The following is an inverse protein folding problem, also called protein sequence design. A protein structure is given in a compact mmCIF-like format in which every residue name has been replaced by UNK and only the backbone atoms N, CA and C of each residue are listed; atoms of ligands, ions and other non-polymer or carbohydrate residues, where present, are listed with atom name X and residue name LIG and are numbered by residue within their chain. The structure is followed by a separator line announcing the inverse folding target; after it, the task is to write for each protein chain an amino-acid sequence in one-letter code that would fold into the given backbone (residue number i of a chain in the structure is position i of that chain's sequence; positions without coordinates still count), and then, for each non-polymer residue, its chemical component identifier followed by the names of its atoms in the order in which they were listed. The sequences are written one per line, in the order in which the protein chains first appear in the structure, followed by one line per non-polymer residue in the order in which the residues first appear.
data_IF_733391136735
#
_entry.id   IF_733391136735
#
_cell.length_a   1.000
_cell.length_b   1.000
_cell.length_c   1.000
_cell.angle_alpha   90.00
_cell.angle_beta   90.00
_cell.angle_gamma   90.00
#
_symmetry.space_group_name_H-M   'P 1'
#
loop_
_entity.id
_entity.type
_entity.pdbx_description
1 polymer ?
#
# COMPACT_ATOMS: atom_id res chain seq x y z
N UNK A 1 -7.34 -0.54 14.13
CA UNK A 1 -5.55 -0.54 14.16
C UNK A 1 -5.36 0.95 14.35
N UNK A 2 -4.29 0.93 14.98
CA UNK A 2 -4.01 2.42 14.94
C UNK A 2 -2.03 2.59 14.42
N UNK A 3 -2.37 3.91 14.32
CA UNK A 3 -1.09 4.37 13.76
C UNK A 3 0.23 3.83 14.35
N UNK A 4 0.21 3.29 15.37
CA UNK A 4 1.35 3.22 16.73
C UNK A 4 1.53 1.25 16.33
N UNK A 5 0.62 0.69 15.52
CA UNK A 5 0.88 -0.86 14.99
C UNK A 5 1.34 -1.08 14.07
N UNK A 6 1.59 0.17 13.15
CA UNK A 6 2.17 0.30 11.93
C UNK A 6 3.80 0.30 12.35
N UNK A 7 4.78 -1.19 11.71
CA UNK A 7 5.93 -1.48 12.03
C UNK A 7 6.64 -1.04 11.86
N UNK A 8 8.19 -0.34 12.15
CA UNK A 8 9.46 0.45 11.81
C UNK A 8 10.38 -0.30 11.71
N UNK A 9 11.26 0.36 10.91
CA UNK A 9 12.57 -0.10 10.86
C UNK A 9 12.85 0.11 11.84
N UNK A 10 14.17 -1.72 12.83
CA UNK A 10 14.65 -2.23 12.02
C UNK A 10 13.87 -3.81 12.03
N UNK A 11 12.56 -3.03 12.22
CA UNK A 11 11.74 -4.64 12.47
C UNK A 11 11.82 -5.72 11.20
N UNK A 12 12.13 -6.85 11.60
CA UNK A 12 12.49 -7.94 10.80
C UNK A 12 11.50 -8.44 9.52
N UNK A 13 10.25 -8.10 10.05
CA UNK A 13 9.52 -8.45 9.44
C UNK A 13 9.10 -7.82 7.98
N UNK A 14 9.31 -6.44 8.15
CA UNK A 14 9.25 -5.43 7.15
C UNK A 14 10.11 -6.34 6.06
N UNK A 15 11.16 -7.25 6.08
CA UNK A 15 12.28 -7.40 4.94
C UNK A 15 11.96 -9.49 4.48
N UNK A 16 10.24 -9.89 5.56
CA UNK A 16 10.33 -11.35 5.37
C UNK A 16 9.18 -11.45 4.16
N UNK A 17 9.19 -11.96 3.10
CA UNK A 17 8.51 -12.65 2.10
C UNK A 17 7.28 -12.95 2.68
N UNK A 18 5.95 -12.39 1.87
CA UNK A 18 5.28 -12.65 2.44
C UNK A 18 4.37 -13.84 1.14
N UNK A 19 3.43 -14.42 2.71
CA UNK A 19 2.38 -15.59 1.73
C UNK A 19 1.23 -15.08 0.58
N UNK A 20 0.88 -15.61 -0.53
CA UNK A 20 0.07 -15.28 -1.04
C UNK A 20 -1.33 -15.63 -0.44
N UNK A 21 -2.57 -14.79 -0.71
CA UNK A 21 -3.47 -15.14 -0.39
C UNK A 21 -4.48 -16.08 -1.10
N UNK A 22 -5.13 -17.39 -0.27
CA UNK A 22 -5.22 -18.04 -1.55
C UNK A 22 -7.04 -18.26 -1.39
N UNK A 23 -7.24 -18.10 -0.17
CA UNK A 23 -9.22 -17.75 -0.28
C UNK A 23 -9.47 -16.56 0.40
N UNK A 24 -10.08 -15.58 0.21
CA UNK A 24 -10.88 -14.60 0.41
C UNK A 24 -11.36 -14.42 1.74
N UNK A 25 -11.47 -14.46 2.73
CA UNK A 25 -11.92 -14.93 4.34
C UNK A 25 -12.09 -13.49 4.86
N UNK A 26 -13.06 -13.41 5.54
CA UNK A 26 -13.11 -12.45 6.65
C UNK A 26 -12.38 -11.78 7.45
N UNK A 27 -10.97 -12.46 7.70
CA UNK A 27 -10.00 -12.35 8.26
C UNK A 27 -9.35 -11.62 7.44
N UNK A 28 -9.08 -11.91 5.96
CA UNK A 28 -8.47 -10.70 4.61
C UNK A 28 -9.11 -9.59 4.76
N UNK A 29 -10.33 -9.57 4.92
CA UNK A 29 -11.14 -8.89 5.04
C UNK A 29 -10.75 -7.29 5.85
N UNK A 30 -10.95 -8.21 7.02
CA UNK A 30 -10.62 -7.19 8.55
C UNK A 30 -9.40 -6.91 8.81
N UNK A 31 -8.53 -7.67 7.64
CA UNK A 31 -7.16 -7.27 7.75
C UNK A 31 -6.48 -5.73 6.88
N UNK A 32 -8.09 -6.03 5.34
CA UNK A 32 -7.65 -4.59 4.79
C UNK A 32 -8.51 -3.14 5.77
N UNK A 33 -9.34 -3.50 6.13
CA UNK A 33 -10.09 -2.45 6.89
C UNK A 33 -8.91 -2.21 8.03
N UNK A 34 -8.23 -2.76 8.64
CA UNK A 34 -6.95 -2.51 9.33
C UNK A 34 -6.05 -1.45 9.26
N UNK A 35 -5.52 -2.23 8.11
CA UNK A 35 -4.80 -1.45 6.83
C UNK A 35 -5.27 0.01 6.87
N UNK A 36 -6.74 0.10 6.75
CA UNK A 36 -7.23 1.43 6.51
C UNK A 36 -7.63 2.41 7.15
N UNK A 37 -7.76 1.89 8.65
CA UNK A 37 -7.57 2.88 9.67
C UNK A 37 -6.60 2.98 10.15
N UNK A 38 -5.22 1.91 9.75
CA UNK A 38 -3.70 2.49 10.89
C UNK A 38 -3.57 3.81 9.62
N UNK A 39 -3.49 3.70 8.24
CA UNK A 39 -3.12 4.43 7.36
C UNK A 39 -3.92 5.93 7.88
N UNK A 40 -5.11 6.15 7.86
CA UNK A 40 -6.09 7.17 8.38
C UNK A 40 -5.86 8.02 9.44
N UNK A 41 -5.38 6.90 10.63
CA UNK A 41 -4.90 6.96 12.10
C UNK A 41 -3.42 8.09 11.98
N UNK A 42 -2.66 7.77 11.29
CA UNK A 42 -1.82 8.05 11.12
C UNK A 42 -1.78 9.55 10.01
N UNK A 43 -2.48 9.87 9.14
CA UNK A 43 -3.67 11.06 8.39
C UNK A 43 -3.30 12.05 9.13
N UNK A 44 -4.41 11.61 10.33
CA UNK A 44 -4.65 12.41 11.39
C UNK A 44 -3.75 13.08 11.95
N UNK A 45 -2.67 12.59 12.11
CA UNK A 45 -1.33 12.89 12.62
C UNK A 45 -0.50 13.42 12.21
N UNK A 46 -0.52 13.66 11.40
CA UNK A 46 -0.11 14.32 9.97
C UNK A 46 -0.75 15.69 9.05
N UNK A 47 -1.40 16.93 9.59
CA UNK A 47 -2.36 17.31 8.70
C UNK A 47 -1.65 17.86 7.16
N UNK A 48 -0.84 17.84 6.99
CA UNK A 48 0.17 18.42 5.83
C UNK A 48 0.20 16.85 5.11
N UNK A 49 0.31 15.79 5.45
CA UNK A 49 0.98 14.49 4.32
C UNK A 49 -0.81 13.73 4.28
N UNK A 50 -0.79 12.81 3.14
CA UNK A 50 -1.42 11.85 2.64
C UNK A 50 -0.69 10.72 2.90
N UNK A 51 -1.35 9.37 3.40
CA UNK A 51 -1.05 8.38 2.95
C UNK A 51 -1.39 7.15 1.57
N UNK A 52 -0.39 7.41 0.68
CA UNK A 52 -0.79 6.89 -0.29
C UNK A 52 -0.75 5.60 -0.28
N UNK A 53 -0.33 4.60 0.08
CA UNK A 53 -0.33 3.20 0.15
C UNK A 53 -0.06 2.81 1.19
N UNK A 54 -0.31 1.28 1.45
CA UNK A 54 0.54 0.50 2.74
C UNK A 54 0.03 -0.82 2.33
N UNK A 55 0.99 -1.19 2.75
CA UNK A 55 1.61 -3.17 2.91
C UNK A 55 0.97 -3.94 3.70
N UNK A 56 0.57 -4.96 3.85
CA UNK A 56 0.03 -5.38 5.03
C UNK A 56 1.54 -6.26 6.08
N UNK A 57 2.34 -6.38 5.48
CA UNK A 57 3.75 -6.32 6.55
C UNK A 57 4.01 -5.69 7.14
N UNK A 58 3.69 -3.51 6.82
CA UNK A 58 3.54 -2.63 7.16
C UNK A 58 2.61 -2.99 8.64
N UNK A 59 1.60 -3.55 8.73
CA UNK A 59 0.88 -3.86 10.48
C UNK A 59 1.34 -5.26 10.83
N UNK A 60 2.43 -5.44 10.62
CA UNK A 60 2.73 -7.37 10.74
C UNK A 60 1.98 -8.69 10.32
N UNK A 61 1.53 -8.30 9.25
CA UNK A 61 0.85 -9.29 8.67
C UNK A 61 1.12 -9.61 7.39
N UNK A 62 2.15 -10.90 7.37
CA UNK A 62 2.92 -11.24 6.40
C UNK A 62 2.05 -11.90 5.03
N UNK A 63 1.42 -11.22 4.42
CA UNK A 63 0.26 -11.52 3.04
C UNK A 63 0.30 -10.44 2.13
N UNK A 64 0.60 -10.60 0.67
CA UNK A 64 0.40 -10.31 -0.11
C UNK A 64 -0.99 -9.65 -0.57
N UNK A 65 -0.97 -8.52 0.12
CA UNK A 65 -2.18 -7.56 0.40
C UNK A 65 -1.61 -5.97 0.02
N UNK A 66 -2.22 -4.95 -0.59
CA UNK A 66 -1.82 -3.65 -0.61
C UNK A 66 -2.84 -2.69 -0.29
N UNK A 67 -2.95 -1.67 0.25
CA UNK A 67 -4.36 -0.75 -0.39
C UNK A 67 -3.35 -0.02 -0.93
N UNK A 68 -4.26 1.14 -2.06
CA UNK A 68 -3.92 2.17 -3.02
C UNK A 68 -4.97 3.34 -2.52
N UNK A 69 -4.54 4.62 -1.68
CA UNK A 69 -5.78 5.96 -2.31
C UNK A 69 -6.42 5.81 -3.42
N UNK A 70 -7.47 6.04 -3.83
CA UNK A 70 -8.16 6.16 -4.47
C UNK A 70 -7.44 7.27 -5.57
N UNK A 71 -7.83 8.71 -4.86
CA UNK A 71 -7.19 9.85 -5.14
C UNK A 71 -6.26 10.39 -3.87
N UNK A 72 -5.43 11.02 -5.13
CA UNK A 72 -4.08 11.65 -3.87
C UNK A 72 -4.20 12.76 -3.73
N UNK A 73 -5.55 13.81 -4.65
CA UNK A 73 -5.32 14.71 -4.79
C UNK A 73 -6.00 15.35 -3.98
N UNK A 74 -7.10 14.61 -3.72
CA UNK A 74 -8.08 15.03 -2.42
C UNK A 74 -7.78 14.12 -1.07
N UNK A 75 -7.04 14.85 -0.26
CA UNK A 75 -7.15 14.21 1.23
C UNK A 75 -8.39 14.16 1.86
N UNK A 76 -9.27 15.02 1.00
CA UNK A 76 -10.75 14.60 2.27
C UNK A 76 -11.61 13.28 1.32
N UNK A 77 -11.14 12.42 0.13
CA UNK A 77 -11.27 11.26 -0.25
C UNK A 77 -10.85 10.40 -0.06
N UNK A 78 -10.97 9.38 1.24
CA UNK A 78 -10.70 8.53 2.29
C UNK A 78 -10.67 7.32 1.69
N UNK A 79 -11.03 7.17 0.36
CA UNK A 79 -11.19 5.57 0.04
C UNK A 79 -10.12 4.65 -0.43
N UNK A 80 -9.76 3.97 -0.41
CA UNK A 80 -8.40 2.72 -0.50
C UNK A 80 -9.08 1.52 -1.61
N UNK A 81 -8.42 1.62 -2.77
CA UNK A 81 -8.68 0.20 -3.09
C UNK A 81 -7.41 -0.25 -2.47
N UNK A 82 -8.25 -2.31 -2.17
CA UNK A 82 -7.70 -2.93 -2.28
C UNK A 82 -7.15 -3.93 -3.26
N UNK A 83 -6.03 -4.33 -3.16
CA UNK A 83 -5.27 -5.57 -4.03
C UNK A 83 -4.79 -6.22 -3.25
N UNK A 84 -5.21 -7.74 -3.96
CA UNK A 84 -4.98 -9.03 -3.40
C UNK A 84 -4.33 -9.59 -4.36
N UNK A 85 -3.06 -10.48 -4.26
CA UNK A 85 -1.88 -10.90 -4.71
C UNK A 85 -1.81 -10.24 -5.86
N UNK A 86 -1.60 -9.02 -5.48
CA UNK A 86 -0.99 -7.98 -6.58
C UNK A 86 0.16 -8.64 -7.42
N UNK A 87 0.38 -8.62 -8.86
CA UNK A 87 2.05 -8.92 -9.84
C UNK A 87 1.77 -7.54 -10.72
N UNK A 88 3.09 -7.01 -10.64
CA UNK A 88 3.57 -6.05 -11.55
C UNK A 88 3.14 -7.01 -12.89
N UNK A 89 2.50 -6.70 -13.93
CA UNK A 89 2.92 -7.59 -15.06
C UNK A 89 3.62 -6.60 -16.38
N UNK A 90 3.67 -5.71 -16.36
CA UNK A 90 4.34 -4.70 -16.92
C UNK A 90 4.92 -3.42 -16.60
N UNK A 91 6.01 -2.88 -16.77
CA UNK A 91 6.66 -1.78 -16.91
C UNK A 91 6.63 -0.72 -17.74
N UNK A 92 6.05 0.52 -17.88
CA UNK A 92 6.20 1.23 -18.81
C UNK A 92 6.73 2.38 -19.02
N UNK A 93 6.94 2.96 -19.84
CA UNK A 93 7.12 4.16 -20.20
C UNK A 93 8.27 4.65 -19.45
N UNK A 94 8.91 6.38 -19.68
CA UNK A 94 10.48 6.66 -18.94
C UNK A 94 10.80 6.39 -17.31
N UNK A 95 11.52 6.41 -17.19
CA UNK A 95 11.91 5.83 -14.98
C UNK A 95 12.07 7.60 -15.25
N UNK A 96 11.67 7.66 -13.88
CA UNK A 96 11.59 9.33 -13.42
C UNK A 96 11.72 8.69 -11.85
N UNK A 97 12.42 10.01 -11.31
CA UNK A 97 13.06 9.91 -10.06
C UNK A 97 12.19 10.99 -9.70
N UNK A 98 11.84 10.60 -8.08
CA UNK A 98 11.32 11.55 -7.01
C UNK A 98 11.19 11.19 -5.59
N UNK A 99 10.94 12.09 -5.17
CA UNK A 99 11.07 11.84 -3.56
C UNK A 99 10.39 10.79 -2.81
N UNK A 100 10.36 10.04 -2.08
CA UNK A 100 9.49 8.93 -1.66
C UNK A 100 10.16 8.72 -0.36
N UNK A 101 8.57 8.93 0.32
CA UNK A 101 8.76 8.33 1.66
C UNK A 101 7.89 6.99 2.24
N UNK A 102 8.16 6.46 3.35
CA UNK A 102 7.49 5.65 3.75
C UNK A 102 6.75 5.42 5.18
N UNK A 103 5.70 5.07 5.69
CA UNK A 103 5.38 5.18 7.02
C UNK A 103 6.15 4.26 8.21
N UNK A 104 6.56 3.26 7.66
CA UNK A 104 7.71 2.64 8.65
C UNK A 104 8.85 2.82 8.29
N UNK A 105 9.66 3.86 7.83
CA UNK A 105 10.82 4.84 7.86
C UNK A 105 10.43 6.34 8.43
N UNK A 106 10.68 6.43 9.65
CA UNK A 106 10.26 7.75 9.81
C UNK A 106 11.29 9.26 9.60
N UNK A 107 10.73 10.02 9.53
CA UNK A 107 11.42 11.17 8.77
C UNK A 107 12.64 11.23 7.42
N UNK A 108 12.61 10.17 7.17
CA UNK A 108 13.58 9.88 6.03
C UNK A 108 12.85 9.44 4.65
N UNK A 109 13.17 10.90 3.21
CA UNK A 109 12.60 10.97 1.78
C UNK A 109 14.46 10.60 0.96
N UNK A 110 14.44 10.21 -0.07
CA UNK A 110 15.16 9.59 -0.67
C UNK A 110 14.52 9.57 -2.27
N UNK A 111 15.53 10.17 -3.30
CA UNK A 111 15.15 10.08 -4.31
C UNK A 111 15.35 8.24 -5.23
N UNK A 112 13.94 7.98 -5.56
CA UNK A 112 13.80 6.73 -6.14
C UNK A 112 13.47 7.03 -7.84
N UNK A 113 14.48 6.10 -8.73
CA UNK A 113 13.81 5.62 -10.08
C UNK A 113 12.93 4.53 -10.09
N UNK A 114 11.49 5.09 -10.82
CA UNK A 114 10.46 4.43 -10.97
C UNK A 114 10.47 4.25 -12.64
N UNK A 115 9.36 3.53 -13.43
CA UNK A 115 9.06 3.19 -14.76
C UNK A 115 7.63 4.04 -14.11
N UNK A 116 7.59 4.76 -15.35
CA UNK A 116 6.21 5.65 -15.26
C UNK A 116 4.82 5.86 -15.24
N UNK A 117 5.02 4.24 -15.74
CA UNK A 117 3.94 3.62 -15.67
C UNK A 117 3.76 2.02 -15.19
N UNK A 118 2.37 1.65 -14.94
CA UNK A 118 2.81 0.08 -14.40
C UNK A 118 1.87 -0.65 -14.93
N UNK A 119 1.72 -2.12 -14.80
CA UNK A 119 0.25 -2.63 -15.39
C UNK A 119 0.56 -3.91 -14.08
N UNK A 120 -1.09 -3.75 -13.16
CA UNK A 120 -0.99 -4.21 -11.73
C UNK A 120 -2.33 -5.33 -12.09
N UNK A 121 -2.19 -6.76 -12.02
CA UNK A 121 -2.96 -7.84 -11.82
C UNK A 121 -3.26 -8.30 -10.34
N UNK A 122 -4.44 -8.10 -10.13
CA UNK A 122 -4.85 -8.36 -8.38
C UNK A 122 -6.31 -9.16 -8.76
N UNK A 123 -6.75 -9.04 -7.22
CA UNK A 123 -8.00 -9.57 -6.82
C UNK A 123 -8.58 -8.28 -6.22
N UNK A 124 -9.71 -8.11 -6.09
CA UNK A 124 -10.23 -7.66 -5.22
C UNK A 124 -11.05 -8.24 -3.93
N UNK A 125 -11.54 -7.22 -3.10
CA UNK A 125 -12.45 -8.15 -1.65
C UNK A 125 -13.22 -8.96 -1.85
N UNK A 126 -13.50 -8.64 -2.82
CA UNK A 126 -14.93 -10.21 -3.72
C UNK A 126 -14.64 -11.29 -4.31
N UNK A 127 -12.64 -11.45 -4.49
CA UNK A 127 -12.24 -12.64 -5.35
C UNK A 127 -12.27 -12.41 -6.71
N UNK A 128 -12.58 -10.61 -7.30
CA UNK A 128 -12.43 -10.94 -8.94
C UNK A 128 -11.26 -10.31 -9.31
N UNK A 129 -10.75 -10.87 -10.58
CA UNK A 129 -9.69 -10.06 -11.05
C UNK A 129 -9.83 -8.93 -11.23
N UNK A 130 -9.19 -8.21 -10.94
CA UNK A 130 -8.27 -6.83 -11.57
C UNK A 130 -7.60 -6.30 -12.06
N UNK A 131 -7.52 -5.56 -13.58
CA UNK A 131 -6.04 -5.49 -13.87
C UNK A 131 -6.27 -2.93 -13.96
N UNK A 132 -4.99 -2.49 -13.68
CA UNK A 132 -4.81 -1.17 -13.61
C UNK A 132 -3.51 -1.34 -14.12
N UNK A 133 -3.96 0.07 -14.69
CA UNK A 133 -2.94 1.09 -14.94
C UNK A 133 -2.70 2.28 -14.09
N UNK A 134 -1.43 2.42 -13.59
CA UNK A 134 -1.12 2.89 -12.53
C UNK A 134 -0.13 3.68 -13.67
N UNK A 135 -0.09 5.42 -12.89
CA UNK A 135 0.91 6.04 -13.40
C UNK A 135 1.23 6.47 -12.12
N UNK A 136 3.09 6.71 -12.09
CA UNK A 136 3.73 7.25 -11.18
C UNK A 136 4.59 8.36 -11.34
N UNK A 137 4.23 8.75 -10.12
CA UNK A 137 4.51 10.16 -10.24
C UNK A 137 5.83 10.67 -8.89
#
# INVERSE_FOLDING_TARGET
MKKEDIITLPNQNLRKKCERVHVITDEVRQIVQDMIDASLDWENAHPHEISAAIAAPQINKLYKIIIVRSDLDDKNNKEFTALINPEITKFEGKTIEDFEGCLSIKGIYGKVPRASKIRVKALDIHGNEVRILSLIH
#
